data_IF_364947590022
#
_entry.id   IF_364947590022
#
_cell.length_a   1.000
_cell.length_b   1.000
_cell.length_c   1.000
_cell.angle_alpha   90.00
_cell.angle_beta   90.00
_cell.angle_gamma   90.00
#
_symmetry.space_group_name_H-M   'P 1'
#
loop_
_entity.id
_entity.type
_entity.pdbx_description
1 polymer ?
#
# COMPACT_ATOMS: atom_id res chain seq x y z
N UNK A 1 -1.91 17.14 -2.04
CA UNK A 1 -1.47 17.09 -3.02
C UNK A 1 -0.94 18.25 -3.72
N UNK A 2 -0.01 18.49 -3.82
CA UNK A 2 0.93 19.74 -4.55
C UNK A 2 1.07 19.49 -6.12
N UNK A 3 1.13 20.23 -7.00
CA UNK A 3 1.68 20.57 -8.42
C UNK A 3 2.99 20.81 -8.30
N UNK A 4 4.19 20.94 -9.45
CA UNK A 4 4.92 21.45 -9.63
C UNK A 4 5.50 21.46 -11.15
N UNK A 5 5.67 22.66 -11.64
CA UNK A 5 6.11 22.62 -13.05
C UNK A 5 5.05 22.85 -14.07
N UNK A 6 5.30 23.56 -15.08
CA UNK A 6 4.70 23.77 -16.19
C UNK A 6 3.82 22.98 -17.10
N UNK A 7 2.91 23.58 -17.39
CA UNK A 7 1.96 24.47 -17.39
C UNK A 7 1.44 24.96 -16.43
N UNK A 8 0.74 23.87 -15.55
CA UNK A 8 -0.56 23.88 -14.66
C UNK A 8 0.24 23.97 -12.86
N UNK A 9 1.07 23.80 -12.57
CA UNK A 9 1.77 23.84 -11.40
C UNK A 9 2.74 24.95 -10.72
N UNK A 10 2.74 24.93 -9.31
CA UNK A 10 3.81 25.95 -8.94
C UNK A 10 5.15 25.86 -9.09
N UNK A 11 6.17 26.06 -8.22
CA UNK A 11 7.66 26.14 -8.14
C UNK A 11 8.26 25.04 -7.17
N UNK A 12 9.23 24.58 -7.23
CA UNK A 12 9.94 23.55 -6.09
C UNK A 12 9.84 24.29 -4.71
N UNK A 13 10.18 25.21 -4.87
CA UNK A 13 10.34 26.84 -3.29
C UNK A 13 8.39 26.92 -3.06
N UNK A 14 7.95 26.98 -4.26
CA UNK A 14 6.38 27.70 -3.74
C UNK A 14 5.52 26.53 -4.79
N UNK A 15 5.19 25.48 -4.21
CA UNK A 15 4.59 24.58 -5.04
C UNK A 15 3.10 25.08 -5.15
N UNK A 16 2.10 24.69 -6.21
CA UNK A 16 0.64 24.92 -6.11
C UNK A 16 -0.13 23.70 -5.21
N UNK A 17 -0.36 24.63 -4.18
CA UNK A 17 -1.40 23.35 -3.46
C UNK A 17 -2.73 22.81 -4.48
N UNK A 18 -3.34 21.84 -4.33
CA UNK A 18 -4.50 21.30 -5.08
C UNK A 18 -5.34 20.65 -4.02
N UNK A 19 -5.72 20.12 -2.98
CA UNK A 19 -5.92 19.38 -1.95
C UNK A 19 -5.16 18.58 -1.46
N UNK A 20 -6.10 17.95 -0.33
CA UNK A 20 -5.76 17.70 0.95
C UNK A 20 -6.73 16.38 1.05
N UNK A 21 -6.60 14.95 1.74
CA UNK A 21 -7.15 13.99 1.96
C UNK A 21 -7.45 13.53 3.34
N UNK A 22 -8.55 13.33 3.62
CA UNK A 22 -8.67 13.17 5.59
C UNK A 22 -9.51 11.83 5.02
N UNK A 23 -9.07 10.61 5.60
CA UNK A 23 -10.27 9.56 5.92
C UNK A 23 -10.61 9.03 7.03
N UNK A 24 -11.81 9.11 7.29
CA UNK A 24 -12.85 8.95 7.87
C UNK A 24 -13.76 7.78 8.21
N UNK A 25 -13.97 6.97 9.12
CA UNK A 25 -15.11 6.24 8.83
C UNK A 25 -16.40 6.55 9.74
N UNK A 26 -17.36 5.68 9.45
CA UNK A 26 -18.66 5.56 10.42
C UNK A 26 -19.01 5.77 11.35
N UNK A 27 -17.85 5.32 12.39
CA UNK A 27 -17.35 5.20 13.62
C UNK A 27 -16.64 6.32 14.51
N UNK A 28 -16.09 6.78 13.12
CA UNK A 28 -15.42 8.58 13.92
C UNK A 28 -14.05 8.29 13.61
N UNK A 29 -13.60 6.42 13.46
CA UNK A 29 -11.91 6.36 13.49
C UNK A 29 -11.39 7.05 12.28
N UNK A 30 -10.38 7.16 12.69
CA UNK A 30 -9.48 8.28 11.52
C UNK A 30 -8.02 7.81 10.95
N UNK A 31 -7.97 7.62 9.51
CA UNK A 31 -6.44 7.14 8.75
C UNK A 31 -5.50 8.50 9.05
N UNK A 32 -4.37 8.22 9.73
CA UNK A 32 -3.23 8.61 9.96
C UNK A 32 -3.31 9.09 11.90
N UNK A 33 -4.34 8.48 12.42
CA UNK A 33 -4.54 8.66 13.83
C UNK A 33 -3.77 7.58 14.21
N UNK A 34 -2.95 7.38 15.56
CA UNK A 34 -2.37 6.75 15.50
C UNK A 34 -1.28 5.63 14.84
N UNK A 35 -0.90 6.83 13.90
CA UNK A 35 0.29 6.44 12.57
C UNK A 35 -0.01 6.77 12.10
N UNK A 36 0.84 7.02 10.45
CA UNK A 36 1.06 8.21 9.82
C UNK A 36 0.34 7.72 8.13
N UNK A 37 -0.42 8.40 7.14
CA UNK A 37 0.11 8.15 5.43
C UNK A 37 1.55 7.71 5.21
N UNK A 38 1.41 6.58 4.51
CA UNK A 38 3.11 5.92 4.20
C UNK A 38 3.49 5.73 2.67
N UNK A 39 2.15 5.55 1.95
CA UNK A 39 3.07 5.31 0.79
C UNK A 39 1.32 5.63 0.00
N UNK A 40 1.89 6.28 -1.38
CA UNK A 40 1.14 7.18 -2.02
C UNK A 40 1.41 6.21 -3.71
N UNK A 41 0.54 6.12 -4.65
CA UNK A 41 0.97 5.59 -5.82
C UNK A 41 -0.20 6.07 -6.93
N UNK A 42 0.25 6.38 -7.99
CA UNK A 42 -0.80 6.58 -8.99
C UNK A 42 -0.90 5.92 -10.24
N UNK A 43 -2.51 5.46 -10.39
CA UNK A 43 -2.43 4.98 -11.86
C UNK A 43 -1.45 4.99 -13.18
N UNK A 44 -1.25 4.42 -14.27
CA UNK A 44 -0.31 4.59 -14.82
C UNK A 44 -0.47 6.01 -16.02
N UNK A 45 -2.13 5.82 -15.90
CA UNK A 45 -2.37 7.11 -16.52
C UNK A 45 -3.05 8.82 -16.18
N UNK A 46 -2.47 7.91 -14.47
CA UNK A 46 -2.64 9.17 -13.37
C UNK A 46 -3.78 9.37 -13.29
N UNK A 47 -5.10 8.78 -13.51
CA UNK A 47 -6.47 9.23 -13.34
C UNK A 47 -7.10 9.26 -11.24
N UNK A 48 -5.59 7.77 -11.05
CA UNK A 48 -6.77 7.57 -9.38
C UNK A 48 -5.14 7.33 -8.64
N UNK A 49 -5.43 7.86 -7.86
CA UNK A 49 -4.73 7.93 -6.03
C UNK A 49 -4.73 6.88 -5.80
N UNK A 50 -3.63 5.92 -5.33
CA UNK A 50 -4.01 4.43 -4.58
C UNK A 50 -2.73 5.35 -3.12
N UNK A 51 -3.55 5.44 -1.82
CA UNK A 51 -2.85 5.62 -0.51
C UNK A 51 -2.80 4.72 -0.07
N UNK A 52 -1.73 4.29 0.77
CA UNK A 52 -1.39 3.27 2.33
C UNK A 52 -1.52 4.04 3.43
N UNK A 53 -1.43 3.76 4.19
CA UNK A 53 -1.11 4.05 6.10
C UNK A 53 -0.43 3.19 6.47
N UNK A 54 0.38 3.29 7.59
CA UNK A 54 0.66 2.77 8.73
C UNK A 54 0.38 2.73 10.11
N UNK A 55 -1.17 2.29 10.53
CA UNK A 55 -1.26 1.86 12.01
C UNK A 55 -0.30 1.37 12.80
N UNK A 56 -0.12 1.73 13.61
CA UNK A 56 0.88 1.62 15.16
C UNK A 56 2.50 1.43 14.76
N UNK A 57 2.71 2.45 13.39
CA UNK A 57 4.03 2.91 13.34
C UNK A 57 4.22 1.37 12.06
N UNK A 58 3.94 0.18 12.08
CA UNK A 58 3.89 -0.90 11.19
C UNK A 58 5.02 -2.09 11.87
N UNK A 59 5.32 -1.51 13.49
CA UNK A 59 5.91 -2.45 14.15
C UNK A 59 4.86 -3.05 14.99
N UNK A 60 3.36 -2.45 15.02
CA UNK A 60 2.47 -2.92 16.12
C UNK A 60 1.57 -4.18 15.65
N UNK A 61 1.27 -5.01 16.72
CA UNK A 61 0.27 -5.71 16.12
C UNK A 61 -1.26 -4.81 15.47
N UNK A 62 -0.99 -4.98 14.41
CA UNK A 62 -2.51 -4.57 13.75
C UNK A 62 -2.98 -5.74 12.75
N UNK A 63 -4.31 -4.60 11.90
CA UNK A 63 -4.74 -5.54 10.99
C UNK A 63 -5.61 -6.72 11.30
N UNK A 64 -5.77 -6.80 13.02
CA UNK A 64 -6.47 -7.95 13.06
C UNK A 64 -7.62 -7.89 12.76
N UNK A 65 -8.63 -8.44 13.25
CA UNK A 65 -9.69 -8.62 13.39
C UNK A 65 -10.79 -7.86 13.81
N UNK A 66 -10.28 -7.45 14.97
CA UNK A 66 -10.62 -6.59 15.60
C UNK A 66 -10.72 -4.65 15.23
N UNK A 67 -9.77 -4.37 14.46
CA UNK A 67 -8.92 -3.74 14.17
C UNK A 67 -10.10 -3.13 12.86
N UNK A 68 -11.08 -1.87 13.15
CA UNK A 68 -11.71 -1.51 12.11
C UNK A 68 -11.05 -1.20 10.69
N UNK A 69 -12.02 -1.40 9.46
CA UNK A 69 -11.37 -1.45 8.37
C UNK A 69 -10.71 -0.26 8.03
N UNK A 70 -10.74 0.82 8.19
CA UNK A 70 -10.28 1.60 7.89
C UNK A 70 -8.46 1.93 8.19
N UNK A 71 -8.02 0.98 9.65
CA UNK A 71 -6.83 0.21 10.57
C UNK A 71 -5.56 -0.60 8.94
N UNK A 72 -6.78 -1.23 8.02
CA UNK A 72 -6.22 -2.38 7.41
C UNK A 72 -6.90 -2.12 6.07
N UNK A 73 -6.58 -0.88 5.18
CA UNK A 73 -7.52 -0.57 4.23
C UNK A 73 -6.08 0.06 3.27
N UNK A 74 -6.25 -0.33 1.62
CA UNK A 74 -5.38 1.15 0.60
C UNK A 74 -6.84 1.58 0.33
N UNK A 75 -6.66 2.81 -0.10
CA UNK A 75 -7.86 3.92 -0.46
C UNK A 75 -7.38 4.14 -1.59
N UNK A 76 -8.69 4.72 -2.46
CA UNK A 76 -8.23 5.06 -3.62
C UNK A 76 -9.37 6.29 -4.18
N UNK A 77 -8.77 7.30 -4.75
CA UNK A 77 -9.23 8.49 -5.09
C UNK A 77 -9.03 9.05 -5.93
N UNK A 78 -10.14 9.73 -6.56
CA UNK A 78 -9.99 10.29 -8.04
C UNK A 78 -8.30 11.70 -7.85
N UNK A 79 -7.53 11.21 -8.95
CA UNK A 79 -6.38 12.15 -8.64
C UNK A 79 -6.77 13.83 -9.11
N UNK A 80 -7.36 14.07 -9.64
CA UNK A 80 -7.55 15.45 -9.93
C UNK A 80 -8.46 16.28 -9.01
N UNK A 81 -9.49 15.58 -8.01
CA UNK A 81 -10.01 16.46 -7.54
C UNK A 81 -10.35 15.74 -5.43
N UNK A 82 -9.43 14.54 -5.21
CA UNK A 82 -9.43 13.92 -3.82
C UNK A 82 -10.76 13.46 -4.05
N UNK A 83 -11.97 13.22 -4.65
CA UNK A 83 -13.03 12.46 -3.78
C UNK A 83 -12.41 10.77 -3.63
N UNK A 84 -12.61 10.54 -2.93
CA UNK A 84 -13.31 8.64 -2.47
C UNK A 84 -13.89 8.03 -3.55
N UNK A 85 -13.19 7.16 -4.01
CA UNK A 85 -13.96 6.18 -5.17
C UNK A 85 -13.93 4.64 -4.46
N UNK A 86 -13.50 4.22 -3.71
CA UNK A 86 -13.83 3.42 -2.64
C UNK A 86 -12.06 2.49 -2.14
N UNK A 87 -11.73 1.23 -1.39
CA UNK A 87 -11.33 1.44 -0.66
C UNK A 87 -11.20 -0.20 -0.67
N UNK A 88 -9.79 -1.20 -0.81
CA UNK A 88 -9.36 -2.37 -0.78
C UNK A 88 -9.32 -2.82 0.89
N UNK A 89 -10.06 -3.40 1.65
CA UNK A 89 -9.60 -3.69 3.30
C UNK A 89 -8.83 -5.47 2.81
N UNK A 90 -7.71 -5.30 3.56
CA UNK A 90 -7.06 -6.51 3.74
C UNK A 90 -8.04 -7.66 4.04
N UNK A 91 -8.01 -8.93 3.47
CA UNK A 91 -9.25 -9.53 3.88
C UNK A 91 -8.57 -10.75 4.50
N UNK A 92 -7.40 -10.85 5.23
CA UNK A 92 -6.48 -11.99 6.29
C UNK A 92 -6.45 -11.39 7.27
N UNK A 93 -6.93 -11.61 8.58
CA UNK A 93 -6.49 -10.34 9.59
C UNK A 93 -5.58 -11.21 10.37
N UNK A 94 -4.79 -10.41 10.86
CA UNK A 94 -3.34 -10.57 11.32
C UNK A 94 -4.00 -10.97 13.13
N UNK A 95 -3.37 -12.01 13.73
CA UNK A 95 -2.85 -11.94 14.63
C UNK A 95 -1.87 -11.47 15.41
N UNK A 96 -2.16 -11.14 16.80
CA UNK A 96 -1.62 -10.63 18.03
C UNK A 96 -0.35 -10.69 17.93
N UNK A 97 0.35 -11.50 17.57
CA UNK A 97 1.68 -11.74 17.35
C UNK A 97 2.45 -11.27 15.69
N UNK A 98 1.69 -10.66 15.19
CA UNK A 98 1.66 -10.34 13.91
C UNK A 98 1.82 -8.93 13.44
N UNK A 99 3.33 -8.29 13.28
CA UNK A 99 3.11 -6.56 12.94
C UNK A 99 3.03 -6.51 11.07
N UNK A 100 2.03 -5.78 11.08
CA UNK A 100 1.38 -5.36 10.31
C UNK A 100 1.18 -4.13 9.63
N UNK A 101 1.09 -3.41 8.20
CA UNK A 101 0.43 -2.35 7.63
C UNK A 101 0.41 -2.26 5.92
N UNK A 102 0.09 -1.36 5.73
CA UNK A 102 -0.21 -1.21 4.18
C UNK A 102 0.49 -0.35 3.48
N UNK A 103 1.44 -0.92 3.09
CA UNK A 103 3.26 -0.26 3.14
C UNK A 103 3.45 -1.06 1.34
N UNK A 104 4.11 0.18 1.37
CA UNK A 104 4.88 0.43 -0.34
C UNK A 104 4.81 -0.64 -1.63
N UNK A 105 3.67 -0.25 -2.19
CA UNK A 105 3.48 -1.08 -3.38
C UNK A 105 3.60 -0.30 -4.54
N UNK A 106 3.65 -0.51 -6.22
CA UNK A 106 3.21 0.10 -7.22
C UNK A 106 2.19 -0.46 -7.84
N UNK A 107 1.71 0.49 -8.85
CA UNK A 107 0.95 -0.18 -10.57
C UNK A 107 1.49 -1.09 -11.51
N UNK A 108 0.66 -2.23 -11.43
CA UNK A 108 1.28 -2.67 -12.54
C UNK A 108 1.06 -2.05 -13.91
N UNK A 109 1.91 -2.02 -14.93
CA UNK A 109 1.42 -1.29 -16.33
C UNK A 109 0.88 -2.53 -17.25
N UNK A 110 -0.51 -2.38 -17.07
CA UNK A 110 -0.83 -3.07 -17.75
C UNK A 110 -1.36 -2.35 -19.13
N UNK A 111 -1.26 -3.00 -20.22
CA UNK A 111 -1.67 -2.48 -21.18
C UNK A 111 -3.36 -2.14 -21.91
N UNK A 112 -3.94 -3.46 -21.31
CA UNK A 112 -5.29 -3.76 -21.03
C UNK A 112 -5.89 -1.79 -20.61
N UNK A 113 -5.33 -1.48 -19.55
CA UNK A 113 -5.77 0.15 -18.75
C UNK A 113 -6.36 -0.26 -17.54
N UNK A 114 -6.21 -1.96 -17.41
CA UNK A 114 -6.56 -2.25 -15.95
C UNK A 114 -6.09 -1.79 -15.05
N UNK A 115 -6.82 -1.40 -13.90
CA UNK A 115 -5.69 -1.08 -12.78
C UNK A 115 -5.46 -1.86 -11.89
N UNK A 116 -4.28 -2.61 -11.33
CA UNK A 116 -4.06 -3.59 -10.37
C UNK A 116 -2.63 -3.09 -9.62
N UNK A 117 -3.17 -2.82 -8.12
CA UNK A 117 -1.31 -2.29 -7.27
C UNK A 117 -1.05 -3.85 -6.56
N UNK A 118 -0.15 -3.68 -6.37
CA UNK A 118 0.61 -5.15 -5.95
C UNK A 118 1.74 -4.14 -4.74
N UNK A 119 1.58 -4.65 -3.64
CA UNK A 119 2.12 -4.24 -2.31
C UNK A 119 2.60 -5.30 -1.27
N UNK A 120 3.42 -4.63 0.10
CA UNK A 120 3.89 -5.66 1.15
C UNK A 120 3.21 -4.77 2.06
N UNK A 121 2.83 -6.15 3.09
CA UNK A 121 2.05 -5.84 3.97
C UNK A 121 2.90 -5.88 5.22
N UNK A 122 4.01 -6.51 5.13
CA UNK A 122 4.44 -6.84 6.50
C UNK A 122 4.26 -7.97 6.79
N UNK A 123 4.17 -8.72 8.12
CA UNK A 123 3.90 -9.86 8.09
C UNK A 123 2.28 -10.84 7.55
N UNK A 124 1.38 -9.01 6.86
CA UNK A 124 0.30 -9.88 6.39
C UNK A 124 0.86 -10.07 4.60
N UNK A 125 1.99 -9.85 4.60
CA UNK A 125 2.73 -10.77 3.15
C UNK A 125 2.72 -9.74 1.88
N UNK A 126 2.87 -10.21 0.79
CA UNK A 126 1.92 -10.05 -0.89
C UNK A 126 1.13 -9.54 -0.94
N UNK A 127 0.26 -8.80 -1.41
CA UNK A 127 -1.48 -8.61 -2.30
C UNK A 127 -1.01 -8.09 -3.47
N UNK A 128 -1.78 -8.46 -4.24
CA UNK A 128 -2.12 -8.04 -5.58
C UNK A 128 -3.63 -7.61 -5.45
N UNK A 129 -3.90 -6.26 -5.62
CA UNK A 129 -5.47 -5.95 -5.85
C UNK A 129 -5.91 -5.77 -7.26
N UNK A 130 -6.57 -6.10 -7.79
CA UNK A 130 -7.43 -5.19 -8.82
C UNK A 130 -8.52 -4.39 -8.44
N UNK A 131 -8.56 -3.32 -8.73
CA UNK A 131 -9.21 -2.10 -8.27
C UNK A 131 -10.31 -1.78 -10.18
N UNK A 132 -10.13 -2.27 -11.32
CA UNK A 132 -10.32 -2.01 -12.06
C UNK A 132 -11.59 -1.63 -12.12
N UNK A 133 -12.03 -0.30 -13.34
CA UNK A 133 -13.80 0.45 -12.79
C UNK A 133 -14.20 0.90 -11.57
N UNK A 134 -13.25 1.17 -10.34
CA UNK A 134 -13.25 1.72 -9.62
C UNK A 134 -13.54 3.44 -9.77
N UNK A 135 -13.58 3.78 -10.56
CA UNK A 135 -14.09 5.29 -11.46
C UNK A 135 -15.73 5.35 -11.68
N UNK A 136 -16.20 3.64 -11.84
CA UNK A 136 -17.27 3.85 -12.58
C UNK A 136 -18.12 2.78 -10.95
N UNK A 137 -17.35 3.10 -9.74
CA UNK A 137 -18.18 1.98 -8.56
C UNK A 137 -17.72 0.75 -8.36
N UNK A 138 -17.02 0.25 -9.14
CA UNK A 138 -16.53 -1.46 -8.93
C UNK A 138 -15.94 -1.42 -7.66
N UNK A 139 -15.98 -2.37 -6.76
CA UNK A 139 -15.14 -2.72 -5.57
C UNK A 139 -13.93 -3.19 -5.83
N UNK A 140 -12.68 -3.01 -4.98
CA UNK A 140 -11.49 -3.26 -5.72
C UNK A 140 -11.78 -5.01 -4.86
N UNK A 141 -10.93 -5.86 -5.40
CA UNK A 141 -10.93 -7.68 -5.29
C UNK A 141 -9.12 -8.06 -4.95
N UNK A 142 -9.20 -8.96 -4.44
CA UNK A 142 -7.87 -9.40 -4.02
C UNK A 142 -7.55 -10.33 -5.14
N UNK A 143 -6.46 -10.20 -6.52
CA UNK A 143 -6.43 -11.50 -6.83
C UNK A 143 -5.11 -12.29 -7.12
N UNK A 144 -4.36 -12.18 -5.82
CA UNK A 144 -3.14 -12.78 -5.28
C UNK A 144 -2.76 -12.45 -4.03
N UNK A 145 -2.52 -13.10 -3.54
CA UNK A 145 -1.21 -12.85 -2.59
C UNK A 145 -0.62 -13.83 -1.84
N UNK A 146 0.83 -14.08 -1.02
CA UNK A 146 1.75 -14.77 -0.29
C UNK A 146 1.87 -14.43 0.99
N UNK A 147 1.13 -15.35 2.18
CA UNK A 147 1.10 -14.82 3.52
C UNK A 147 2.15 -15.84 3.99
N UNK A 148 2.97 -15.02 4.38
CA UNK A 148 3.94 -15.94 5.06
C UNK A 148 4.42 -16.40 6.46
N UNK A 149 4.24 -17.17 7.52
CA UNK A 149 4.11 -17.43 8.66
C UNK A 149 4.81 -16.62 9.79
N UNK A 150 3.92 -16.59 10.69
CA UNK A 150 4.03 -15.52 11.95
C UNK A 150 5.96 -15.49 12.33
N UNK A 151 6.42 -15.04 12.51
CA UNK A 151 7.36 -14.86 13.60
C UNK A 151 7.10 -15.41 15.07
N UNK A 152 6.27 -15.33 15.38
CA UNK A 152 5.43 -15.49 16.91
C UNK A 152 5.15 -14.76 17.59
N UNK A 153 5.35 -15.22 19.48
CA UNK A 153 5.35 -13.90 20.02
C UNK A 153 6.21 -12.78 20.28
N UNK A 154 5.77 -11.89 20.31
CA UNK A 154 6.63 -10.44 20.67
C UNK A 154 8.11 -10.06 21.73
N UNK A 155 8.45 -8.93 21.65
CA UNK A 155 7.89 -8.00 21.81
C UNK A 155 8.18 -7.61 20.28
N UNK A 156 7.39 -6.64 19.88
CA UNK A 156 7.28 -5.81 18.50
C UNK A 156 8.67 -4.87 18.34
N UNK A 157 8.85 -4.11 17.24
CA UNK A 157 9.71 -2.60 17.12
C UNK A 157 8.31 -1.93 17.09
N UNK A 158 8.45 -1.19 18.22
CA UNK A 158 7.82 0.07 18.48
C UNK A 158 8.11 0.79 19.68
N UNK A 159 7.79 1.90 19.96
CA UNK A 159 8.14 2.61 21.55
C UNK A 159 7.86 2.79 22.36
N UNK A 160 6.87 1.31 22.67
CA UNK A 160 5.99 0.94 24.24
C UNK A 160 5.11 -0.52 23.46
N UNK A 161 5.82 -1.74 23.83
CA UNK A 161 5.00 -3.07 24.30
C UNK A 161 4.23 -3.19 25.22
N UNK A 162 2.75 -3.71 25.14
CA UNK A 162 2.57 -3.42 26.79
C UNK A 162 2.55 -2.91 27.85
N UNK A 163 2.65 -1.75 27.35
CA UNK A 163 2.22 -0.66 28.60
C UNK A 163 4.26 -0.22 28.94
N UNK A 164 5.50 -1.32 28.41
CA UNK A 164 6.53 -0.81 28.68
C UNK A 164 7.35 0.15 27.30
N UNK A 165 8.37 0.69 27.46
CA UNK A 165 9.58 0.63 26.70
C UNK A 165 9.93 -0.91 26.01
N UNK A 166 9.98 -0.53 24.52
CA UNK A 166 10.61 -1.82 24.02
C UNK A 166 11.97 -1.73 23.88
N UNK A 167 12.56 -2.78 24.08
CA UNK A 167 13.93 -2.95 24.20
C UNK A 167 14.46 -2.46 23.02
N UNK A 168 15.48 -1.75 22.87
CA UNK A 168 15.88 -1.61 21.33
C UNK A 168 16.86 -2.84 20.47
N UNK A 169 16.97 -3.19 21.76
CA UNK A 169 18.24 -4.78 21.20
C UNK A 169 17.15 -5.51 21.33
N UNK A 170 16.23 -6.68 20.45
CA UNK A 170 15.26 -7.96 20.35
C UNK A 170 14.36 -7.87 20.30
N UNK A 171 13.64 -6.47 19.81
CA UNK A 171 12.44 -6.56 19.25
C UNK A 171 12.31 -7.46 17.85
N UNK A 172 11.09 -7.75 18.12
CA UNK A 172 10.92 -7.99 16.59
C UNK A 172 10.36 -7.80 15.47
N UNK A 173 10.06 -7.24 14.21
CA UNK A 173 9.45 -7.31 13.09
C UNK A 173 10.07 -7.73 11.98
N UNK A 174 8.64 -8.18 11.00
CA UNK A 174 8.98 -8.88 9.71
C UNK A 174 8.14 -8.74 8.50
N UNK A 175 8.10 -9.98 7.75
CA UNK A 175 7.25 -9.80 6.55
C UNK A 175 7.74 -8.89 5.52
N UNK A 176 7.14 -8.88 4.38
CA UNK A 176 7.33 -7.96 2.94
C UNK A 176 7.17 -6.60 3.04
N UNK A 177 8.41 -5.97 3.48
CA UNK A 177 8.91 -4.37 3.66
C UNK A 177 7.97 -4.00 2.30
N UNK A 178 8.07 -4.51 1.16
CA UNK A 178 7.83 -3.82 -0.15
C UNK A 178 7.37 -5.00 -1.10
N UNK A 179 6.43 -4.75 -2.00
CA UNK A 179 6.47 -5.49 -2.81
C UNK A 179 6.12 -4.79 -4.44
N UNK A 180 6.67 -5.14 -5.69
CA UNK A 180 6.81 -4.10 -6.69
C UNK A 180 6.48 -5.41 -8.00
N UNK A 181 5.85 -5.23 -8.76
CA UNK A 181 5.05 -5.85 -9.85
C UNK A 181 6.30 -4.70 -10.94
N UNK A 182 7.06 -5.82 -11.36
CA UNK A 182 8.11 -5.61 -12.40
C UNK A 182 8.06 -6.87 -13.81
N UNK A 183 8.24 -6.52 -14.89
CA UNK A 183 8.71 -7.32 -16.44
C UNK A 183 7.91 -8.88 -16.18
N UNK A 184 6.27 -9.09 -15.57
CA UNK A 184 5.67 -10.54 -15.08
C UNK A 184 6.37 -10.67 -13.90
N UNK A 185 6.87 -10.64 -12.91
CA UNK A 185 7.17 -10.51 -11.81
C UNK A 185 6.96 -9.82 -10.44
N UNK A 186 6.56 -10.18 -9.22
CA UNK A 186 6.43 -9.53 -8.26
C UNK A 186 7.69 -9.35 -7.43
N UNK A 187 8.37 -8.09 -6.95
CA UNK A 187 9.66 -8.64 -6.65
C UNK A 187 9.04 -7.82 -5.29
N UNK A 188 9.39 -9.06 -4.25
CA UNK A 188 9.13 -8.77 -2.85
C UNK A 188 10.86 -9.11 -1.76
N UNK A 189 10.73 -7.74 -0.70
CA UNK A 189 11.95 -7.27 -0.20
C UNK A 189 11.38 -8.01 0.93
N UNK A 190 11.60 -8.85 1.50
CA UNK A 190 11.03 -9.14 3.60
C UNK A 190 12.21 -8.50 4.26
N UNK A 191 11.96 -8.35 5.18
CA UNK A 191 12.54 -7.89 6.37
C UNK A 191 13.56 -8.58 7.26
N UNK A 192 13.45 -9.73 7.03
CA UNK A 192 14.19 -11.24 7.69
C UNK A 192 14.70 -11.92 6.50
N UNK A 193 14.30 -12.32 5.45
CA UNK A 193 14.52 -13.21 4.78
C UNK A 193 15.20 -12.72 3.13
N UNK A 194 15.22 -11.43 3.08
CA UNK A 194 15.85 -10.97 1.99
C UNK A 194 15.08 -10.86 0.57
N UNK A 195 15.34 -11.37 -0.60
CA UNK A 195 14.45 -10.97 -1.72
C UNK A 195 13.56 -12.57 -1.84
N UNK A 196 12.12 -12.53 -2.06
CA UNK A 196 11.50 -13.10 -2.83
C UNK A 196 10.82 -12.25 -4.24
N UNK A 197 10.87 -13.49 -5.05
CA UNK A 197 10.48 -13.61 -6.57
C UNK A 197 9.60 -14.50 -6.97
N UNK A 198 8.10 -13.47 -6.83
CA UNK A 198 6.92 -14.23 -7.58
C UNK A 198 6.58 -14.09 -9.27
N UNK A 199 5.98 -15.33 -9.00
CA UNK A 199 5.31 -14.96 -11.10
C UNK A 199 3.95 -15.11 -10.22
N UNK A 200 3.34 -14.43 -11.08
CA UNK A 200 1.64 -14.01 -10.67
C UNK A 200 0.89 -15.05 -11.62
N UNK A 201 -0.02 -16.06 -11.28
CA UNK A 201 -0.59 -17.07 -12.48
C UNK A 201 -2.15 -16.68 -13.16
N UNK A 202 -2.79 -15.13 -12.33
CA UNK A 202 -3.96 -14.74 -12.74
C UNK A 202 -3.73 -13.94 -13.99
N UNK A 203 -5.08 -13.56 -14.50
CA UNK A 203 -5.26 -13.03 -15.78
C UNK A 203 -4.94 -11.38 -15.06
N UNK A 204 -5.65 -10.79 -14.29
CA UNK A 204 -5.43 -9.36 -13.71
C UNK A 204 -4.04 -8.77 -14.32
N UNK A 205 -3.00 -9.53 -13.73
CA UNK A 205 -1.47 -9.47 -14.52
C UNK A 205 -1.11 -9.73 -15.73
N UNK A 206 -2.08 -10.11 -16.21
CA UNK A 206 -1.34 -10.63 -17.68
C UNK A 206 -1.05 -9.38 -18.52
N UNK A 207 -0.33 -9.50 -19.20
CA UNK A 207 -0.45 -8.49 -20.08
C UNK A 207 0.49 -7.17 -19.79
N UNK A 208 1.16 -7.51 -19.11
CA UNK A 208 2.07 -6.14 -18.40
C UNK A 208 2.78 -5.91 -19.25
N UNK A 209 3.11 -4.14 -19.65
CA UNK A 209 3.98 -3.12 -20.59
C UNK A 209 5.93 -3.92 -19.91
N UNK A 210 6.66 -4.06 -20.62
CA UNK A 210 7.61 -4.49 -20.18
C UNK A 210 8.56 -3.16 -20.14
N UNK A 211 8.78 -2.74 -19.31
CA UNK A 211 9.59 -1.70 -19.00
C UNK A 211 10.72 -1.88 -18.82
N UNK A 212 12.08 -1.19 -19.55
CA UNK A 212 13.84 -1.39 -19.26
C UNK A 212 14.17 -0.80 -17.86
N UNK A 213 13.26 -0.04 -17.38
CA UNK A 213 13.42 0.87 -16.16
C UNK A 213 12.45 0.80 -15.64
N UNK A 214 12.33 0.59 -14.07
CA UNK A 214 11.47 1.37 -13.25
C UNK A 214 11.45 1.67 -11.89
N UNK A 215 11.76 2.73 -11.59
CA UNK A 215 11.71 3.33 -10.26
C UNK A 215 9.97 3.08 -9.29
N UNK A 216 10.11 2.54 -8.66
CA UNK A 216 8.78 2.07 -8.23
C UNK A 216 8.02 3.48 -7.33
N UNK A 217 8.67 4.03 -6.90
CA UNK A 217 8.65 5.29 -5.68
C UNK A 217 8.32 6.86 -6.82
N UNK A 218 9.08 6.60 -7.82
CA UNK A 218 9.02 7.55 -8.76
C UNK A 218 8.83 7.16 -10.34
N UNK A 219 7.02 7.35 -10.71
CA UNK A 219 6.74 7.53 -12.09
C UNK A 219 7.03 8.64 -12.82
N UNK A 220 7.93 8.08 -13.77
CA UNK A 220 8.95 8.99 -14.34
C UNK A 220 8.19 9.78 -15.90
N UNK A 221 6.97 8.81 -16.07
CA UNK A 221 6.27 9.04 -16.92
C UNK A 221 4.60 8.28 -17.04
N UNK A 222 3.89 8.73 -17.87
CA UNK A 222 2.56 8.33 -17.96
C UNK A 222 1.77 7.21 -18.89
N UNK A 223 1.50 6.26 -18.48
CA UNK A 223 0.76 4.94 -20.05
C UNK A 223 -0.39 6.03 -20.44
N UNK A 224 -1.22 6.00 -21.26
CA UNK A 224 -2.44 6.04 -22.02
C UNK A 224 -3.19 4.85 -22.12
#
# INVERSE_FOLDING_TARGET
MFSIGAPGGGTLEDPQFLFNIEETDADGNQAGVGGRWHSAGFTWDGEVLALGWEPGGGGQARCTGDDPDIAKSLFFYDASNGAKLGQWVLENPQGADENCTIHNYNLAPLQSGDYVVVGGHYQAGTWAVDFTGIQDGAEPESVAWVDPPTLGPGPFCTTTFDGQPTPADGCRIGGAWSSYSYNNFVYESDITRGLNVYRVSDQALAGTVKLPHLNPQTQEFTLP
#
